data_IF_981426220866
#
_entry.id   IF_981426220866
#
_cell.length_a   1.000
_cell.length_b   1.000
_cell.length_c   1.000
_cell.angle_alpha   90.00
_cell.angle_beta   90.00
_cell.angle_gamma   90.00
#
_symmetry.space_group_name_H-M   'P 1'
#
loop_
_entity.id
_entity.type
_entity.pdbx_description
1 polymer ?
#
# COMPACT_ATOMS: atom_id res chain seq x y z
N UNK A 1 1.27 -11.63 -6.27
CA UNK A 1 2.49 -11.23 -6.23
C UNK A 1 2.33 -9.99 -7.06
N UNK A 2 2.33 -8.97 -6.50
CA UNK A 2 2.81 -7.63 -6.42
C UNK A 2 4.09 -7.34 -7.85
N UNK A 3 3.14 -6.67 -8.43
CA UNK A 3 4.69 -6.62 -9.94
C UNK A 3 5.30 -4.92 -9.42
N UNK A 4 6.37 -4.29 -10.41
CA UNK A 4 6.69 -3.16 -9.51
C UNK A 4 6.15 -1.94 -10.71
N UNK A 5 5.10 -2.15 -11.38
CA UNK A 5 4.05 -1.04 -11.79
C UNK A 5 3.08 -0.79 -10.53
N UNK A 6 2.40 -2.25 -10.27
CA UNK A 6 1.67 -2.04 -8.86
C UNK A 6 2.26 -1.36 -7.99
N UNK A 7 3.40 -2.04 -7.51
CA UNK A 7 3.96 -0.75 -6.65
C UNK A 7 4.07 1.03 -6.41
N UNK A 8 4.75 0.94 -7.76
CA UNK A 8 5.41 2.26 -8.50
C UNK A 8 3.75 3.09 -8.42
N UNK A 9 2.94 2.81 -8.86
CA UNK A 9 1.49 3.32 -8.49
C UNK A 9 0.78 3.84 -7.35
N UNK A 10 0.99 2.73 -6.77
CA UNK A 10 0.46 2.94 -4.93
C UNK A 10 1.36 3.66 -4.46
N UNK A 11 2.54 3.67 -4.58
CA UNK A 11 3.67 5.07 -3.85
C UNK A 11 3.53 6.37 -4.79
N UNK A 12 3.00 6.14 -5.59
CA UNK A 12 3.00 7.59 -6.78
C UNK A 12 1.54 8.35 -5.74
N UNK A 13 0.72 7.37 -5.86
CA UNK A 13 -0.43 7.85 -4.93
C UNK A 13 0.12 8.68 -3.49
N UNK A 14 0.69 7.56 -3.08
CA UNK A 14 0.79 7.81 -1.51
C UNK A 14 2.01 9.37 -1.38
N UNK A 15 3.26 9.29 -2.41
CA UNK A 15 3.76 10.83 -2.56
C UNK A 15 3.06 11.57 -2.62
N UNK A 16 1.79 11.73 -3.27
CA UNK A 16 0.48 13.19 -3.57
C UNK A 16 0.34 13.78 -2.89
N UNK A 17 0.21 15.46 -3.27
CA UNK A 17 -0.29 16.56 -1.70
C UNK A 17 -1.12 15.78 -0.71
N UNK A 18 -1.91 14.83 -1.13
CA UNK A 18 -3.09 14.52 -0.63
C UNK A 18 -2.61 13.78 1.00
N UNK A 19 -1.56 13.06 0.54
CA UNK A 19 -0.91 12.07 1.51
C UNK A 19 0.44 12.56 2.16
N UNK A 20 1.04 13.08 1.40
CA UNK A 20 2.29 13.88 1.65
C UNK A 20 2.57 14.66 2.77
N UNK A 21 1.48 15.69 2.67
CA UNK A 21 1.67 16.81 3.79
C UNK A 21 0.94 16.11 4.98
N UNK A 22 0.86 14.75 5.73
CA UNK A 22 -0.22 14.46 6.61
C UNK A 22 1.26 14.14 7.45
N UNK A 23 0.93 14.30 8.77
CA UNK A 23 1.74 13.52 9.56
C UNK A 23 2.12 12.33 9.65
N UNK A 24 0.94 11.21 9.19
CA UNK A 24 0.74 10.02 9.22
C UNK A 24 1.65 9.23 7.83
N UNK A 25 2.03 10.81 6.73
CA UNK A 25 2.66 9.70 5.87
C UNK A 25 3.74 8.64 5.94
N UNK A 26 5.00 9.48 6.76
CA UNK A 26 5.70 7.79 7.16
C UNK A 26 5.00 6.88 8.26
N UNK A 27 3.71 6.58 8.13
CA UNK A 27 3.60 5.66 8.88
C UNK A 27 2.57 4.93 7.33
N UNK A 28 1.70 5.85 6.44
CA UNK A 28 1.12 4.91 5.16
C UNK A 28 2.41 4.16 4.36
N UNK A 29 3.61 4.97 4.21
CA UNK A 29 4.20 4.61 3.34
C UNK A 29 4.95 3.29 4.04
N UNK A 30 5.77 3.38 5.34
CA UNK A 30 5.61 1.89 5.89
C UNK A 30 4.82 1.08 5.85
N UNK A 31 3.30 1.65 6.23
CA UNK A 31 2.32 0.39 6.38
C UNK A 31 2.22 -0.29 4.95
N UNK A 32 2.19 0.54 4.14
CA UNK A 32 1.88 0.25 2.24
C UNK A 32 3.47 -1.35 1.90
N UNK A 33 4.50 -1.05 3.11
CA UNK A 33 5.46 -1.76 2.80
C UNK A 33 5.58 -2.89 3.10
N UNK A 34 5.06 -2.68 4.16
CA UNK A 34 4.55 -3.92 4.97
C UNK A 34 3.42 -4.74 4.68
N UNK A 35 2.10 -4.04 3.98
CA UNK A 35 1.55 -5.00 3.83
C UNK A 35 1.67 -5.62 1.80
N UNK A 36 2.41 -5.04 1.43
CA UNK A 36 2.94 -5.92 -0.02
C UNK A 36 3.48 -6.54 0.22
N UNK A 37 4.92 -6.80 1.27
CA UNK A 37 5.62 -7.68 2.05
C UNK A 37 4.37 -9.00 2.65
N UNK A 38 3.41 -8.70 2.96
CA UNK A 38 2.45 -9.67 3.60
C UNK A 38 1.74 -10.34 2.69
N UNK A 39 0.95 -9.67 1.52
CA UNK A 39 0.50 -10.56 0.31
C UNK A 39 1.43 -11.09 0.10
N UNK A 40 2.78 -10.63 -0.58
CA UNK A 40 3.47 -11.43 -1.38
C UNK A 40 3.79 -12.75 -0.62
N UNK A 41 4.52 -12.71 1.15
CA UNK A 41 4.47 -13.90 1.58
C UNK A 41 3.42 -14.80 1.68
N UNK A 42 2.50 -14.19 0.99
CA UNK A 42 0.97 -15.06 1.23
C UNK A 42 -0.10 -15.34 2.72
N UNK A 43 0.23 -14.49 3.25
CA UNK A 43 0.18 -14.37 4.78
C UNK A 43 -1.25 -13.40 4.79
N UNK A 44 -2.00 -12.99 5.26
CA UNK A 44 -2.97 -12.01 5.81
C UNK A 44 -2.46 -11.06 6.50
N UNK A 45 -2.39 -9.73 5.54
CA UNK A 45 -2.38 -8.63 6.02
C UNK A 45 -3.22 -7.94 7.46
N UNK A 46 -2.51 -8.13 9.03
CA UNK A 46 -2.85 -7.78 9.79
C UNK A 46 -4.12 -6.35 10.24
N UNK A 47 -4.88 -6.21 10.73
CA UNK A 47 -5.51 -5.13 10.99
C UNK A 47 -4.86 -4.08 11.73
N UNK A 48 -3.71 -4.05 11.86
CA UNK A 48 -2.75 -2.90 12.25
C UNK A 48 -2.38 -1.63 11.05
N UNK A 49 -2.57 -2.28 9.72
CA UNK A 49 -1.96 -1.61 8.60
C UNK A 49 -3.44 -1.12 8.49
N UNK A 50 -3.09 0.61 8.41
CA UNK A 50 -3.88 1.44 7.90
C UNK A 50 -4.44 1.08 6.87
N UNK A 51 -6.23 1.36 7.15
CA UNK A 51 -7.15 0.79 6.34
C UNK A 51 -6.99 1.94 4.78
N UNK A 52 -6.54 2.95 4.61
CA UNK A 52 -6.15 3.79 3.59
C UNK A 52 -5.16 2.94 2.86
N UNK A 53 -4.24 2.52 3.82
CA UNK A 53 -3.17 1.51 2.65
C UNK A 53 -4.06 0.38 1.77
N UNK A 54 -4.84 -0.23 2.30
CA UNK A 54 -5.29 -1.20 2.01
C UNK A 54 -6.18 -0.81 1.03
N UNK A 55 -7.26 0.55 0.66
CA UNK A 55 -7.99 0.68 -0.16
C UNK A 55 -6.95 0.74 -1.71
N UNK A 56 -5.63 1.70 -1.22
CA UNK A 56 -4.94 2.09 -1.99
C UNK A 56 -4.32 0.14 -2.92
N UNK A 57 -3.79 -0.25 -1.94
CA UNK A 57 -3.75 -1.84 -2.25
C UNK A 57 -4.88 -2.45 -3.49
N UNK A 58 -6.02 -2.37 -2.31
CA UNK A 58 -7.15 -2.96 -3.50
C UNK A 58 -7.07 -2.41 -4.94
N UNK A 59 -7.05 -1.00 -4.91
CA UNK A 59 -7.69 0.08 -6.12
C UNK A 59 -5.95 -0.10 -7.12
N UNK A 60 -4.87 -0.15 -6.63
CA UNK A 60 -3.32 -0.19 -7.52
C UNK A 60 -2.88 -1.71 -7.55
N UNK A 61 -3.18 -2.31 -6.72
CA UNK A 61 -2.60 -3.99 -6.60
C UNK A 61 -3.29 -5.13 -7.68
N UNK A 62 -2.51 -5.66 -7.50
CA UNK A 62 -2.98 -7.16 -8.78
C UNK A 62 -4.78 -7.39 -8.55
N UNK A 63 -4.84 -7.14 -9.47
CA UNK A 63 -6.82 -7.84 -9.24
C UNK A 63 -6.49 -8.88 -10.02
N UNK A 64 -6.97 -9.93 -8.56
CA UNK A 64 -7.67 -11.28 -9.30
C UNK A 64 -8.71 -11.64 -10.45
N UNK A 65 -7.89 -11.72 -11.55
CA UNK A 65 -8.84 -12.58 -13.13
C UNK A 65 -8.74 -13.93 -12.69
#
# INVERSE_FOLDING_TARGET
>A
MYQKAHIDNLFAELNSDKFRNMPESEQLHRDAHLAIAYYDSGRNIPDTIDPRVIDLMDKHGPSEE
#
